data_IF_512180683609
#
_entry.id   IF_512180683609
#
_cell.length_a   1.000
_cell.length_b   1.000
_cell.length_c   1.000
_cell.angle_alpha   90.00
_cell.angle_beta   90.00
_cell.angle_gamma   90.00
#
_symmetry.space_group_name_H-M   'P 1'
#
loop_
_entity.id
_entity.type
_entity.pdbx_description
1 polymer ?
#
# COMPACT_ATOMS: atom_id res chain seq x y z
N UNK A 1 -5.10 -17.82 2.56
CA UNK A 1 -3.93 -18.50 1.62
C UNK A 1 -3.51 -17.50 1.46
N UNK A 2 -2.63 -17.36 0.69
CA UNK A 2 -1.36 -16.22 0.26
C UNK A 2 -0.90 -16.72 -1.49
N UNK A 3 -1.77 -15.83 -2.67
CA UNK A 3 -1.77 -16.40 -3.70
C UNK A 3 -0.59 -15.87 -4.13
N UNK A 4 0.19 -14.58 -3.99
CA UNK A 4 1.57 -14.28 -4.08
C UNK A 4 2.11 -13.49 -3.31
N UNK A 5 3.27 -13.83 -3.04
CA UNK A 5 4.26 -13.46 -2.32
C UNK A 5 4.84 -11.95 -3.11
N UNK A 6 5.04 -10.69 -1.95
CA UNK A 6 5.69 -9.57 -2.16
C UNK A 6 6.93 -9.72 -3.36
N UNK A 7 6.66 -8.80 -4.36
CA UNK A 7 7.97 -9.48 -5.29
C UNK A 7 7.91 -8.09 -6.20
N UNK A 8 9.10 -7.33 -7.35
CA UNK A 8 9.30 -6.36 -7.62
C UNK A 8 9.23 -7.43 -9.32
N UNK A 9 9.10 -8.87 -9.53
CA UNK A 9 8.65 -9.43 -11.10
C UNK A 9 7.17 -8.89 -11.28
N UNK A 10 7.07 -8.40 -11.83
CA UNK A 10 5.83 -7.80 -12.53
C UNK A 10 5.20 -8.80 -13.61
N UNK A 11 5.96 -9.94 -14.12
CA UNK A 11 5.70 -11.17 -14.87
C UNK A 11 5.54 -12.40 -14.18
N UNK A 12 6.11 -12.78 -13.50
CA UNK A 12 5.24 -13.99 -11.86
C UNK A 12 4.26 -12.87 -11.21
N UNK A 13 3.96 -12.04 -10.98
CA UNK A 13 2.63 -11.04 -10.31
C UNK A 13 1.67 -11.54 -11.27
N UNK A 14 1.69 -11.38 -12.69
CA UNK A 14 0.64 -11.28 -13.97
C UNK A 14 0.37 -12.27 -13.84
N UNK A 15 1.31 -13.62 -14.06
CA UNK A 15 1.00 -15.05 -13.77
C UNK A 15 0.00 -15.37 -12.42
N UNK A 16 0.26 -14.79 -11.07
CA UNK A 16 -1.05 -15.08 -10.35
C UNK A 16 -1.89 -15.10 -10.39
N UNK A 17 -1.96 -13.48 -11.54
CA UNK A 17 -3.15 -12.60 -11.30
C UNK A 17 -4.03 -13.81 -12.51
N UNK A 18 -3.92 -14.40 -13.61
CA UNK A 18 -3.92 -14.85 -14.28
C UNK A 18 -4.57 -16.24 -14.04
N UNK A 19 -4.06 -16.93 -12.78
CA UNK A 19 -4.70 -18.06 -12.03
C UNK A 19 -5.86 -17.88 -11.03
N UNK A 20 -6.27 -16.61 -10.70
CA UNK A 20 -7.15 -16.08 -9.71
C UNK A 20 -8.69 -16.94 -10.41
N UNK A 21 -9.50 -17.58 -9.72
CA UNK A 21 -10.81 -17.73 -9.78
C UNK A 21 -11.57 -18.03 -8.79
N UNK A 22 -12.80 -17.73 -8.89
CA UNK A 22 -14.28 -17.98 -7.76
C UNK A 22 -14.18 -19.73 -6.70
N UNK A 23 -13.59 -20.56 -7.51
CA UNK A 23 -13.65 -21.84 -7.33
C UNK A 23 -12.39 -22.28 -6.34
N UNK A 24 -11.15 -21.28 -5.91
CA UNK A 24 -10.36 -21.33 -5.26
C UNK A 24 -10.43 -21.05 -4.04
N UNK A 25 -11.52 -20.71 -3.61
CA UNK A 25 -11.92 -20.57 -1.81
C UNK A 25 -13.13 -21.23 -1.60
N UNK A 26 -13.54 -22.21 -1.12
CA UNK A 26 -14.45 -23.39 -1.14
C UNK A 26 -15.84 -22.61 -0.07
N UNK A 27 -15.53 -21.95 1.22
CA UNK A 27 -16.30 -21.27 1.75
C UNK A 27 -16.92 -19.59 0.83
N UNK A 28 -18.04 -19.55 1.26
CA UNK A 28 -19.17 -18.60 1.16
C UNK A 28 -19.13 -17.63 2.11
N UNK A 29 -19.36 -16.20 1.46
CA UNK A 29 -19.05 -15.00 2.45
C UNK A 29 -18.16 -14.25 2.05
N UNK A 30 -18.00 -13.28 2.82
CA UNK A 30 -17.11 -12.06 2.51
C UNK A 30 -16.29 -11.84 3.85
N UNK A 31 -15.43 -11.64 4.08
CA UNK A 31 -14.37 -11.63 5.57
C UNK A 31 -13.26 -10.55 5.39
N UNK A 32 -13.16 -9.62 5.35
CA UNK A 32 -11.96 -8.48 5.48
C UNK A 32 -10.60 -8.96 6.22
N UNK A 33 -11.30 -9.49 7.53
CA UNK A 33 -9.95 -9.48 8.65
C UNK A 33 -9.15 -10.67 7.95
N UNK A 34 -9.23 -11.52 7.82
CA UNK A 34 -8.07 -12.74 7.63
C UNK A 34 -7.31 -12.19 6.61
N UNK A 35 -7.81 -11.45 5.51
CA UNK A 35 -6.62 -10.84 4.51
C UNK A 35 -5.95 -10.14 5.23
N UNK A 36 -6.61 -8.68 5.76
CA UNK A 36 -6.30 -7.67 6.02
C UNK A 36 -4.79 -8.37 7.41
N UNK A 37 -5.27 -9.24 8.10
CA UNK A 37 -4.42 -9.65 9.11
C UNK A 37 -3.06 -10.05 8.40
N UNK A 38 -3.32 -10.75 7.44
CA UNK A 38 -2.55 -11.77 6.58
C UNK A 38 -1.33 -10.74 5.77
N UNK A 39 -1.89 -9.47 4.93
CA UNK A 39 -1.15 -8.36 4.71
C UNK A 39 -0.10 -8.07 5.82
N UNK A 40 -0.99 -7.22 7.22
CA UNK A 40 -0.30 -6.82 8.48
C UNK A 40 1.47 -8.02 8.61
N UNK A 41 0.81 -8.87 8.63
CA UNK A 41 1.62 -10.45 9.23
C UNK A 41 3.03 -10.25 7.64
N UNK A 42 2.74 -10.41 6.91
CA UNK A 42 3.94 -9.95 5.42
C UNK A 42 4.54 -8.56 5.70
N UNK A 43 3.78 -7.65 6.07
CA UNK A 43 4.83 -6.39 6.28
C UNK A 43 6.03 -6.85 7.53
N UNK A 44 5.19 -7.00 8.24
CA UNK A 44 5.98 -7.59 9.72
C UNK A 44 7.49 -8.22 8.84
N UNK A 45 6.87 -9.27 8.45
CA UNK A 45 8.30 -10.49 7.94
C UNK A 45 9.43 -10.06 7.66
N UNK A 46 8.83 -8.51 6.47
CA UNK A 46 9.69 -8.14 5.72
C UNK A 46 10.81 -6.73 6.49
N UNK A 47 9.92 -6.29 7.43
CA UNK A 47 10.66 -5.20 8.30
C UNK A 47 11.76 -5.59 9.50
N UNK A 48 11.62 -6.96 9.81
CA UNK A 48 12.50 -7.80 10.53
C UNK A 48 13.59 -7.69 9.60
N UNK A 49 13.33 -8.11 8.25
CA UNK A 49 14.83 -8.43 7.03
C UNK A 49 15.38 -7.75 6.45
N UNK A 50 15.07 -6.08 6.58
CA UNK A 50 15.51 -4.88 5.82
C UNK A 50 15.97 -3.89 6.64
N UNK A 51 17.57 -3.51 6.81
CA UNK A 51 17.61 -2.23 7.80
C UNK A 51 17.58 -1.32 7.43
N UNK A 52 17.01 -0.98 6.04
CA UNK A 52 16.31 0.52 5.77
C UNK A 52 14.78 0.42 5.87
N UNK A 53 14.36 0.83 7.57
CA UNK A 53 13.14 0.92 7.77
C UNK A 53 12.37 2.36 6.67
N UNK A 54 12.59 2.73 6.04
CA UNK A 54 12.11 3.74 5.35
C UNK A 54 11.44 3.37 4.01
N UNK A 55 10.52 3.01 3.77
CA UNK A 55 9.46 2.53 2.68
C UNK A 55 8.30 2.75 2.63
N UNK A 56 7.47 3.35 1.98
CA UNK A 56 6.02 3.64 2.62
C UNK A 56 5.53 1.91 1.96
N UNK A 57 4.48 2.02 3.25
CA UNK A 57 3.80 0.37 2.83
C UNK A 57 2.48 0.63 2.53
N UNK A 58 2.00 -0.07 1.98
CA UNK A 58 0.26 0.50 1.24
C UNK A 58 -0.24 -1.07 1.01
N UNK A 59 -1.74 -1.52 1.65
CA UNK A 59 -2.12 -2.41 1.30
C UNK A 59 -3.68 -1.72 0.52
N UNK A 60 -4.35 -2.08 -0.67
CA UNK A 60 -5.27 -2.17 -1.46
C UNK A 60 -6.06 -3.21 -1.18
N UNK A 61 -7.12 -2.99 -1.30
CA UNK A 61 -8.25 -3.82 -0.68
C UNK A 61 -9.56 -3.77 -1.95
N UNK A 62 -9.56 -4.47 -2.63
CA UNK A 62 -10.84 -4.39 -3.68
C UNK A 62 -11.84 -5.38 -3.66
N UNK A 63 -13.17 -5.12 -3.64
CA UNK A 63 -14.40 -5.39 -2.96
C UNK A 63 -15.55 -4.60 -3.36
N UNK A 64 -16.69 -5.54 -3.26
CA UNK A 64 -18.04 -4.94 -3.20
C UNK A 64 -18.24 -4.17 -1.85
N UNK A 65 -17.88 -4.29 -1.06
CA UNK A 65 -17.56 -4.00 0.04
C UNK A 65 -18.67 -4.41 1.60
N UNK A 66 -19.35 -5.53 0.68
CA UNK A 66 -20.16 -6.81 1.68
C UNK A 66 -19.07 -7.25 2.70
N UNK A 67 -19.15 -6.99 3.83
CA UNK A 67 -18.35 -7.69 4.99
C UNK A 67 -19.10 -8.40 6.22
N UNK A 68 -18.98 -9.17 6.22
CA UNK A 68 -19.23 -9.89 7.76
C UNK A 68 -18.18 -10.53 8.61
N UNK A 69 -17.16 -9.74 8.51
CA UNK A 69 -16.34 -10.18 9.55
C UNK A 69 -16.39 -9.04 10.63
N UNK A 70 -16.72 -10.06 12.17
CA UNK A 70 -16.51 -8.26 13.28
C UNK A 70 -15.16 -7.51 13.19
N UNK A 71 -14.09 -8.41 13.33
CA UNK A 71 -12.83 -8.21 13.59
C UNK A 71 -11.71 -6.99 12.53
N UNK A 72 -12.46 -6.66 11.67
CA UNK A 72 -12.01 -5.60 10.34
C UNK A 72 -11.62 -4.43 10.65
N UNK A 73 -12.31 -3.83 11.91
CA UNK A 73 -11.85 -2.53 12.03
C UNK A 73 -11.06 -2.41 13.14
N UNK A 74 -10.75 -3.54 13.95
CA UNK A 74 -9.76 -3.45 15.09
C UNK A 74 -8.46 -3.80 14.25
N UNK A 75 -8.48 -4.80 12.90
CA UNK A 75 -7.02 -4.75 12.57
C UNK A 75 -6.94 -3.83 11.25
N UNK A 76 -7.87 -2.89 11.08
CA UNK A 76 -7.73 -1.30 10.47
C UNK A 76 -6.27 -0.53 11.50
N UNK A 77 -7.31 -1.11 12.84
CA UNK A 77 -6.32 0.03 13.95
C UNK A 77 -4.64 -0.43 13.89
N UNK A 78 -4.65 -1.51 13.49
CA UNK A 78 -3.73 -2.75 13.60
C UNK A 78 -2.39 -2.03 12.46
N UNK A 79 -2.94 -1.71 11.40
CA UNK A 79 -2.37 -1.66 9.87
C UNK A 79 -1.97 -0.08 10.49
N UNK A 80 -2.60 0.85 10.87
CA UNK A 80 -2.58 2.18 10.73
C UNK A 80 -0.86 2.31 11.86
N UNK A 81 -1.17 1.85 13.32
CA UNK A 81 -0.14 1.62 14.35
C UNK A 81 1.12 1.31 13.55
N UNK A 82 1.02 0.26 12.67
CA UNK A 82 2.79 -0.21 11.57
C UNK A 82 2.86 0.83 10.27
N UNK A 83 2.48 2.15 10.39
CA UNK A 83 2.19 3.21 9.87
C UNK A 83 1.61 2.41 8.09
N UNK A 84 0.93 1.48 7.83
CA UNK A 84 0.31 0.96 6.50
C UNK A 84 -0.58 1.83 6.14
N UNK A 85 -0.50 2.43 5.40
CA UNK A 85 -2.02 3.44 4.51
C UNK A 85 -2.83 2.10 3.55
N UNK A 86 -4.27 2.13 3.97
CA UNK A 86 -4.87 0.84 3.46
C UNK A 86 -5.57 2.32 2.43
N UNK A 87 -5.28 1.69 0.93
CA UNK A 87 -6.27 2.26 0.25
C UNK A 87 -7.98 1.21 0.15
N UNK A 88 -9.00 1.41 -0.35
CA UNK A 88 -9.90 0.55 -0.58
C UNK A 88 -10.13 1.08 -2.06
N UNK A 89 -11.06 -0.16 -2.87
CA UNK A 89 -11.68 0.23 -4.19
C UNK A 89 -12.62 -0.64 -3.99
N UNK A 90 -13.48 -0.07 -4.30
CA UNK A 90 -15.32 -0.17 -4.12
C UNK A 90 -15.43 -0.88 -5.71
N UNK A 91 -15.77 -1.99 -6.27
CA UNK A 91 -16.32 -2.62 -7.14
C UNK A 91 -17.71 -2.85 -7.01
N UNK A 92 -18.51 -2.07 -8.33
CA UNK A 92 -19.82 -2.22 -8.59
C UNK A 92 -20.62 -1.33 -8.72
N UNK A 93 -22.07 -1.26 -8.17
CA UNK A 93 -22.80 -0.03 -8.50
C UNK A 93 -24.12 -0.20 -7.48
N UNK A 94 -24.30 0.95 -6.91
CA UNK A 94 -25.71 0.88 -5.82
C UNK A 94 -26.90 0.45 -6.07
N UNK A 95 -27.13 -0.06 -7.79
CA UNK A 95 -28.32 -0.09 -8.27
C UNK A 95 -28.34 -1.85 -7.96
N UNK A 96 -26.94 -2.43 -7.91
CA UNK A 96 -26.72 -3.68 -8.23
C UNK A 96 -26.60 -4.32 -9.52
N UNK A 97 -26.51 -6.05 -9.22
CA UNK A 97 -26.91 -6.84 -10.47
C UNK A 97 -26.88 -8.30 -9.89
N UNK A 98 -27.51 -9.19 -10.66
CA UNK A 98 -27.44 -10.11 -10.77
C UNK A 98 -26.29 -11.24 -11.01
N UNK A 99 -25.93 -12.09 -10.39
CA UNK A 99 -24.63 -12.82 -10.57
C UNK A 99 -24.70 -14.11 -11.12
N UNK A 100 -24.13 -14.07 -12.27
CA UNK A 100 -24.62 -15.06 -13.63
C UNK A 100 -23.86 -16.24 -13.25
N UNK A 101 -24.53 -17.37 -13.22
CA UNK A 101 -24.26 -18.84 -12.65
C UNK A 101 -24.55 -19.95 -13.89
N UNK A 102 -23.85 -19.88 -14.65
CA UNK A 102 -23.51 -20.28 -16.64
C UNK A 102 -24.60 -19.71 -17.09
N UNK A 103 -25.72 -20.67 -17.25
CA UNK A 103 -26.98 -19.88 -17.99
C UNK A 103 -28.23 -19.63 -17.07
N UNK A 104 -27.61 -19.65 -16.01
CA UNK A 104 -28.49 -19.19 -14.92
C UNK A 104 -27.97 -18.10 -14.12
N UNK A 105 -29.23 -17.53 -13.20
CA UNK A 105 -27.98 -16.68 -12.42
C UNK A 105 -28.52 -17.22 -11.07
N UNK A 106 -27.34 -17.08 -9.66
CA UNK A 106 -27.74 -17.44 -8.32
C UNK A 106 -28.98 -16.64 -7.47
N UNK A 107 -29.29 -18.17 -7.32
CA UNK A 107 -30.37 -17.88 -6.46
C UNK A 107 -30.52 -18.07 -4.82
N UNK A 108 -31.44 -17.64 -3.87
CA UNK A 108 -31.45 -17.80 -2.75
C UNK A 108 -31.99 -18.80 -2.16
N UNK A 109 -32.50 -19.10 -0.86
CA UNK A 109 -32.66 -19.97 -0.69
C UNK A 109 -34.66 -19.80 -0.37
N UNK A 110 -34.76 -18.91 -0.64
CA UNK A 110 -36.18 -18.68 -1.39
C UNK A 110 -36.38 -18.54 -2.79
N UNK A 111 -35.71 -18.75 -3.36
CA UNK A 111 -35.35 -19.37 -4.85
C UNK A 111 -35.80 -17.96 -6.07
N UNK A 112 -35.35 -16.61 -4.75
CA UNK A 112 -35.08 -15.32 -5.95
C UNK A 112 -33.80 -15.06 -6.49
N UNK A 113 -33.69 -14.17 -7.36
CA UNK A 113 -32.52 -14.31 -7.58
C UNK A 113 -31.67 -13.16 -7.01
N UNK A 114 -30.24 -13.59 -6.57
CA UNK A 114 -29.49 -13.04 -5.62
C UNK A 114 -28.99 -11.97 -6.30
N UNK A 115 -29.01 -10.26 -5.70
CA UNK A 115 -28.59 -9.22 -6.54
C UNK A 115 -27.47 -8.76 -5.59
N UNK A 116 -26.61 -8.12 -5.89
CA UNK A 116 -25.20 -7.55 -5.09
C UNK A 116 -25.49 -6.33 -5.43
N UNK A 117 -25.12 -5.72 -4.15
CA UNK A 117 -24.93 -3.91 -4.99
C UNK A 117 -23.35 -3.75 -3.40
N UNK A 118 -22.97 -2.81 -4.58
CA UNK A 118 -21.36 -2.14 -4.01
C UNK A 118 -21.67 -1.32 -2.51
N UNK A 119 -21.40 -1.88 -1.68
CA UNK A 119 -21.81 -1.21 -0.24
C UNK A 119 -20.29 -0.29 0.43
N UNK A 120 -20.22 0.85 -0.08
CA UNK A 120 -18.94 2.30 -0.13
C UNK A 120 -18.76 2.75 1.27
N UNK A 121 -19.42 1.98 2.07
CA UNK A 121 -19.42 2.87 3.39
C UNK A 121 -18.36 2.25 4.39
N UNK A 122 -18.55 1.10 4.64
CA UNK A 122 -17.32 -0.24 5.42
C UNK A 122 -15.95 0.12 4.71
N UNK A 123 -16.21 0.47 3.05
CA UNK A 123 -14.72 0.73 2.15
C UNK A 123 -14.18 1.81 2.86
N UNK A 124 -15.38 2.61 2.88
CA UNK A 124 -14.27 4.46 3.18
C UNK A 124 -14.18 4.33 4.44
N UNK A 125 -14.67 4.24 5.51
CA UNK A 125 -14.21 4.11 7.01
C UNK A 125 -12.71 3.10 7.21
N UNK A 126 -12.83 2.28 6.36
CA UNK A 126 -11.86 1.77 6.77
C UNK A 126 -10.58 2.29 6.21
N UNK A 127 -9.89 3.11 4.99
CA UNK A 127 -9.21 3.73 4.35
C UNK A 127 -9.57 4.97 5.34
N UNK A 128 -10.16 6.15 5.73
CA UNK A 128 -10.35 6.75 6.24
C UNK A 128 -9.37 6.59 7.71
N UNK A 129 -9.55 5.55 8.08
CA UNK A 129 -8.70 4.60 9.94
C UNK A 129 -7.82 5.09 9.63
N UNK A 130 -7.00 4.88 8.81
CA UNK A 130 -5.69 4.45 7.82
C UNK A 130 -4.94 5.51 7.15
N UNK A 131 -5.84 6.48 7.13
CA UNK A 131 -4.71 7.69 6.41
C UNK A 131 -4.78 7.41 4.80
N UNK A 132 -5.91 6.37 4.40
CA UNK A 132 -5.56 6.12 3.13
C UNK A 132 -6.69 6.86 2.32
N UNK A 133 -7.20 6.09 1.73
CA UNK A 133 -8.63 6.88 0.09
C UNK A 133 -9.32 5.71 -0.32
N UNK A 134 -10.19 5.97 -0.38
CA UNK A 134 -11.28 5.17 -1.06
C UNK A 134 -11.16 5.96 -2.76
N UNK A 135 -11.69 4.71 -3.30
CA UNK A 135 -11.85 5.19 -4.78
C UNK A 135 -12.97 3.84 -5.32
N UNK A 136 -13.82 4.27 -6.71
CA UNK A 136 -14.73 3.86 -6.92
C UNK A 136 -14.66 2.91 -8.15
N UNK A 137 -14.59 1.71 -9.01
CA UNK A 137 -14.72 1.46 -10.06
C UNK A 137 -16.24 1.02 -10.59
N UNK A 138 -16.71 1.44 -11.58
CA UNK A 138 -17.78 0.87 -12.17
C UNK A 138 -17.96 1.58 -13.68
N UNK A 139 -18.67 1.02 -14.61
CA UNK A 139 -19.02 1.60 -15.93
C UNK A 139 -18.95 2.99 -16.11
N UNK A 140 -19.60 4.04 -15.20
CA UNK A 140 -19.44 5.05 -15.31
C UNK A 140 -18.64 5.65 -14.66
N UNK A 141 -17.87 5.56 -13.60
CA UNK A 141 -16.73 5.94 -13.14
C UNK A 141 -15.64 5.15 -12.39
N UNK A 142 -14.35 5.29 -13.25
CA UNK A 142 -13.39 4.50 -12.99
C UNK A 142 -12.37 5.43 -12.75
N UNK A 143 -12.29 5.41 -11.05
CA UNK A 143 -11.00 6.17 -10.59
C UNK A 143 -9.87 5.59 -10.57
N UNK A 144 -9.21 4.33 -11.27
CA UNK A 144 -8.12 3.76 -11.14
C UNK A 144 -6.66 5.09 -11.37
N UNK A 145 -6.79 6.05 -12.47
CA UNK A 145 -5.71 7.07 -12.62
C UNK A 145 -5.62 7.56 -11.09
N UNK A 146 -6.75 8.11 -10.53
CA UNK A 146 -6.64 8.59 -8.92
C UNK A 146 -5.55 7.88 -8.28
N UNK A 147 -6.10 6.75 -7.90
CA UNK A 147 -5.51 5.81 -7.34
C UNK A 147 -4.18 5.62 -7.16
N UNK A 148 -3.41 5.69 -8.92
CA UNK A 148 -2.10 5.77 -9.31
C UNK A 148 -1.39 7.10 -9.01
N UNK A 149 -2.38 8.39 -9.00
CA UNK A 149 -1.53 9.51 -8.83
C UNK A 149 -1.37 9.51 -7.15
N UNK A 150 -2.33 9.48 -6.45
CA UNK A 150 -2.39 9.03 -4.88
C UNK A 150 -0.96 7.85 -4.76
N UNK A 151 -0.75 6.67 -5.07
CA UNK A 151 0.49 6.30 -4.54
C UNK A 151 1.34 7.24 -5.03
N UNK A 152 1.20 7.48 -6.30
CA UNK A 152 2.97 8.87 -6.96
C UNK A 152 3.21 9.57 -5.80
N UNK A 153 2.00 10.42 -5.56
CA UNK A 153 2.41 11.50 -4.94
C UNK A 153 2.80 11.21 -3.42
N UNK A 154 2.33 9.76 -2.81
CA UNK A 154 3.03 9.61 -1.76
C UNK A 154 4.73 8.73 -1.63
N UNK A 155 4.95 8.64 -2.94
CA UNK A 155 6.04 7.63 -3.02
C UNK A 155 6.99 9.60 -3.19
N UNK A 156 6.79 10.43 -4.07
CA UNK A 156 7.34 11.97 -4.47
C UNK A 156 7.45 12.16 -2.90
N UNK A 157 6.79 11.95 -1.97
CA UNK A 157 6.32 12.65 -0.65
C UNK A 157 7.86 12.13 0.22
N UNK A 158 8.14 10.88 0.02
CA UNK A 158 9.06 10.13 0.76
C UNK A 158 10.63 10.59 0.15
N UNK A 159 10.58 10.40 -1.29
CA UNK A 159 12.01 11.03 -2.11
C UNK A 159 12.45 12.12 -1.55
N UNK A 160 11.30 12.96 -1.41
CA UNK A 160 11.59 14.51 -0.86
C UNK A 160 12.24 14.73 0.54
N UNK A 161 11.50 13.94 1.49
CA UNK A 161 11.94 13.44 2.68
C UNK A 161 13.42 12.83 2.75
N UNK A 162 13.79 11.90 2.05
CA UNK A 162 15.02 11.18 1.91
C UNK A 162 15.98 12.27 1.30
N UNK A 163 16.32 13.12 0.62
CA UNK A 163 16.54 14.16 0.20
C UNK A 163 16.98 15.11 1.26
N UNK A 164 16.18 16.08 1.87
CA UNK A 164 16.68 16.91 3.14
C UNK A 164 17.30 15.89 3.92
N UNK A 165 17.15 15.06 4.45
CA UNK A 165 17.79 13.93 5.54
C UNK A 165 19.21 14.05 5.28
N UNK A 166 19.35 13.46 3.82
CA UNK A 166 20.39 13.41 3.41
C UNK A 166 20.74 14.97 2.63
N UNK A 167 20.56 15.93 2.85
CA UNK A 167 20.80 17.18 2.77
C UNK A 167 22.13 17.80 4.19
N UNK A 168 21.51 16.95 4.87
CA UNK A 168 21.56 17.70 6.53
C UNK A 168 23.12 17.13 7.10
N UNK A 169 23.98 16.63 5.53
CA UNK A 169 25.36 16.17 5.64
C UNK A 169 26.15 16.89 6.34
N UNK A 170 26.92 16.39 7.07
CA UNK A 170 27.75 17.09 7.82
C UNK A 170 29.22 16.96 7.28
N UNK A 171 29.30 16.63 6.25
CA UNK A 171 30.64 16.82 5.22
C UNK A 171 31.08 18.28 5.02
N UNK A 172 30.04 19.27 4.86
CA UNK A 172 30.03 20.64 5.27
C UNK A 172 31.31 21.23 6.09
N UNK A 173 31.02 20.70 7.07
CA UNK A 173 32.03 21.17 8.35
C UNK A 173 33.21 20.47 8.09
N UNK A 174 33.64 19.04 7.68
CA UNK A 174 35.04 18.85 7.30
C UNK A 174 35.51 19.16 6.11
N UNK A 175 34.83 19.61 5.04
CA UNK A 175 35.10 20.29 4.36
C UNK A 175 35.87 21.96 4.33
N UNK A 176 34.94 22.66 5.22
CA UNK A 176 35.61 23.62 5.66
C UNK A 176 36.43 23.73 6.58
N UNK A 177 36.70 22.79 7.56
CA UNK A 177 37.82 22.23 7.85
C UNK A 177 39.05 21.92 7.16
N UNK A 178 39.27 21.38 6.09
CA UNK A 178 40.27 20.54 4.99
C UNK A 178 40.29 22.21 4.54
N UNK A 179 39.17 23.08 4.41
CA UNK A 179 39.68 24.54 3.31
C UNK A 179 40.58 25.40 4.29
N UNK A 180 40.17 25.53 5.73
CA UNK A 180 40.96 26.35 6.62
C UNK A 180 42.13 25.89 6.90
N UNK A 181 42.62 24.43 6.86
CA UNK A 181 43.80 24.05 7.12
C UNK A 181 44.55 24.44 5.68
N UNK A 182 43.87 24.48 4.54
CA UNK A 182 44.58 24.68 3.56
C UNK A 182 45.40 26.15 3.11
N UNK A 183 44.41 27.10 3.65
CA UNK A 183 43.81 28.61 3.28
C UNK A 183 45.42 28.97 4.62
N UNK A 184 46.11 27.96 5.56
CA UNK A 184 46.53 28.03 6.99
C UNK A 184 47.89 27.72 6.24
N UNK A 185 48.31 26.84 5.58
CA UNK A 185 49.38 26.30 4.99
C UNK A 185 49.96 27.19 3.88
N UNK A 186 48.71 27.47 3.11
CA UNK A 186 49.14 28.37 2.18
C UNK A 186 49.93 30.17 2.59
N UNK A 187 49.68 30.43 4.15
CA UNK A 187 49.66 31.83 4.52
C UNK A 187 50.97 31.02 5.07
N UNK A 188 51.46 30.15 6.03
CA UNK A 188 52.83 29.82 6.76
C UNK A 188 53.33 29.60 5.76
N UNK A 189 54.18 30.30 4.99
CA UNK A 189 55.39 30.26 4.69
C UNK A 189 56.43 29.54 5.57
N UNK A 190 56.96 28.45 5.83
CA UNK A 190 57.64 27.64 6.29
C UNK A 190 58.85 27.88 6.04
N UNK A 191 59.80 28.98 6.60
CA UNK A 191 60.79 29.24 6.79
C UNK A 191 61.67 28.22 7.13
N UNK A 192 62.46 27.26 5.74
CA UNK A 192 63.37 26.51 6.16
C UNK A 192 64.68 27.22 6.38
N UNK A 193 65.06 26.58 8.19
CA UNK A 193 66.12 26.48 8.68
C UNK A 193 67.28 25.68 8.19
N UNK A 194 67.76 25.99 7.12
CA UNK A 194 69.43 25.00 6.53
C UNK A 194 70.04 25.20 7.88
N UNK A 195 70.21 23.79 8.16
CA UNK A 195 71.16 23.12 9.43
C UNK A 195 71.89 22.39 8.70
#
# INVERSE_FOLDING_TARGET
FLQCPLTYDNSAMLLFVETLHTGLISNSGTDFAPALKMALEKHQVIDNQTVNNQQSKIVILISDGEDFGDETTQIAKEIKEQQIKLYTIGIGTKKGSKIPQGYKFKRDNKGDDVITTLNAKPLQELAELTGGKYFEINEKDNQISQLIDSIDLLEGELRSSKEIDSAANRYFYFLLAAFILMVLDMVIKVKVVKI
#
